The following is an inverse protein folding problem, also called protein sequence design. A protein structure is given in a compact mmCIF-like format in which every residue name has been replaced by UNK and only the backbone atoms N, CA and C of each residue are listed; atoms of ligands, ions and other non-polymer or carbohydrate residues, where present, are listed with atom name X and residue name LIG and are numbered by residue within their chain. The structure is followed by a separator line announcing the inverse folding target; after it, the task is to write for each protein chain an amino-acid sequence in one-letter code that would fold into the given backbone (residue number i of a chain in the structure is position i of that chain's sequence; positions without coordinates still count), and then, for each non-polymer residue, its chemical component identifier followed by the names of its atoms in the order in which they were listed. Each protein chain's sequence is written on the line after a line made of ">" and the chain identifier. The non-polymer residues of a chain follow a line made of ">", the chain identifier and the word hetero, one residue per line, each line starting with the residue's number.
data_IF_804903953804
#
_entry.id   IF_804903953804
#
_cell.length_a   1.000
_cell.length_b   1.000
_cell.length_c   1.000
_cell.angle_alpha   90.00
_cell.angle_beta   90.00
_cell.angle_gamma   90.00
#
_symmetry.space_group_name_H-M   'P 1'
#
loop_
_entity.id
_entity.type
_entity.pdbx_description
1 polymer ?
#
# COMPACT_ATOMS: atom_id res chain seq x y z
N UNK A 1 31.21 7.45 -21.07
CA UNK A 1 30.04 6.71 -20.68
C UNK A 1 30.08 7.22 -19.31
N UNK A 2 28.47 7.63 -19.14
CA UNK A 2 27.94 7.64 -18.21
C UNK A 2 27.20 6.36 -17.45
N UNK A 3 27.80 5.89 -16.09
CA UNK A 3 27.01 4.86 -15.74
C UNK A 3 25.69 4.72 -15.84
N UNK A 4 25.52 3.90 -16.42
CA UNK A 4 23.87 3.26 -16.44
C UNK A 4 23.04 3.36 -14.82
N UNK A 5 22.31 4.61 -14.85
CA UNK A 5 21.58 3.87 -13.90
C UNK A 5 21.14 2.67 -13.17
N UNK A 6 21.28 2.42 -12.27
CA UNK A 6 21.04 1.04 -11.90
C UNK A 6 19.23 1.04 -11.40
N UNK A 7 18.23 0.69 -12.00
CA UNK A 7 16.58 0.45 -10.97
C UNK A 7 16.70 -0.25 -9.96
N UNK A 8 15.71 0.94 -9.25
CA UNK A 8 15.23 0.13 -8.46
C UNK A 8 13.85 -0.21 -8.15
N UNK A 9 13.09 -1.08 -7.15
CA UNK A 9 12.17 -1.03 -7.23
C UNK A 9 11.38 -0.33 -5.64
N UNK A 10 10.47 0.60 -5.93
CA UNK A 10 10.22 1.19 -4.64
C UNK A 10 8.73 0.81 -4.41
N UNK A 11 8.69 0.42 -2.87
CA UNK A 11 7.10 -0.34 -2.39
C UNK A 11 6.12 0.75 -1.82
N UNK A 12 5.24 1.13 -2.21
CA UNK A 12 4.05 2.03 -1.81
C UNK A 12 2.27 1.59 -1.29
N UNK A 13 2.76 1.90 0.02
CA UNK A 13 1.36 1.08 0.66
C UNK A 13 0.40 2.10 0.67
N UNK A 14 -1.22 1.69 0.23
CA UNK A 14 -1.79 2.54 0.62
C UNK A 14 -3.09 1.73 1.63
N UNK A 15 -3.44 2.45 2.52
CA UNK A 15 -4.01 2.14 3.97
C UNK A 15 -5.70 2.86 3.93
N UNK A 16 -6.55 1.89 4.57
CA UNK A 16 -7.54 3.05 4.87
C UNK A 16 -7.15 3.95 5.80
N UNK A 17 -8.19 5.27 5.93
CA UNK A 17 -7.05 6.05 6.97
C UNK A 17 -7.89 5.87 8.22
N UNK A 18 -7.25 5.97 9.32
CA UNK A 18 -7.89 5.72 11.00
C UNK A 18 -9.41 5.58 10.59
N UNK A 19 -9.63 5.34 11.26
CA UNK A 19 -11.39 5.42 11.68
C UNK A 19 -11.96 5.15 10.50
N UNK A 20 -11.80 4.77 9.51
CA UNK A 20 -12.19 4.24 8.06
C UNK A 20 -12.45 2.82 8.30
N UNK A 21 -13.86 1.94 7.67
CA UNK A 21 -14.16 0.88 7.37
C UNK A 21 -12.88 0.34 6.47
N UNK A 22 -12.54 -1.00 7.08
CA UNK A 22 -11.44 -1.41 5.70
C UNK A 22 -12.09 -3.45 5.62
N UNK A 23 -13.33 -3.57 4.83
CA UNK A 23 -14.37 -4.14 4.58
C UNK A 23 -13.61 -5.39 4.30
N UNK A 24 -12.18 -5.80 3.64
CA UNK A 24 -11.68 -6.85 2.97
C UNK A 24 -10.72 -7.49 4.41
N UNK A 25 -10.08 -6.36 5.23
CA UNK A 25 -9.45 -6.73 6.31
C UNK A 25 -10.97 -7.24 7.32
N UNK A 26 -12.21 -7.37 7.71
CA UNK A 26 -12.80 -7.33 8.27
C UNK A 26 -13.56 -8.62 7.81
N UNK A 27 -13.69 -8.85 6.28
CA UNK A 27 -13.70 -10.31 5.53
C UNK A 27 -12.97 -11.18 6.53
N UNK A 28 -11.29 -10.63 6.21
CA UNK A 28 -9.97 -11.87 6.58
C UNK A 28 -10.14 -11.97 8.24
N UNK A 29 -10.73 -11.05 9.16
CA UNK A 29 -10.75 -11.41 10.50
C UNK A 29 -12.06 -12.63 10.69
N UNK A 30 -13.07 -12.17 9.65
CA UNK A 30 -14.05 -12.95 9.96
C UNK A 30 -13.10 -14.91 9.56
N UNK A 31 -12.62 -15.08 8.55
CA UNK A 31 -12.13 -16.00 7.86
C UNK A 31 -11.14 -16.50 8.99
N UNK A 32 -10.10 -15.85 9.64
CA UNK A 32 -9.08 -16.34 10.70
C UNK A 32 -10.01 -16.50 12.02
N UNK A 33 -11.00 -15.99 12.68
CA UNK A 33 -11.97 -16.71 14.03
C UNK A 33 -12.46 -17.69 13.08
N UNK A 34 -13.00 -17.97 12.25
CA UNK A 34 -13.40 -19.18 11.65
C UNK A 34 -12.75 -20.57 11.73
N UNK A 35 -11.54 -20.12 11.69
CA UNK A 35 -10.16 -21.40 11.66
C UNK A 35 -9.60 -20.95 13.53
N UNK A 36 -10.21 -20.66 14.00
CA UNK A 36 -9.67 -20.74 15.68
C UNK A 36 -8.77 -19.36 15.66
N UNK A 37 -8.29 -19.02 14.64
CA UNK A 37 -7.23 -17.26 14.77
C UNK A 37 -7.99 -16.32 15.48
N UNK A 38 -7.47 -15.68 16.31
CA UNK A 38 -7.46 -13.89 17.04
C UNK A 38 -6.46 -13.13 16.70
N UNK A 39 -6.42 -12.82 15.37
CA UNK A 39 -5.20 -12.16 15.07
C UNK A 39 -5.82 -10.62 15.82
N UNK A 40 -4.75 -9.81 16.59
CA UNK A 40 -5.00 -8.81 17.14
C UNK A 40 -5.43 -7.32 16.05
N UNK A 41 -4.53 -7.66 15.18
CA UNK A 41 -5.12 -6.66 14.28
C UNK A 41 -5.11 -7.06 12.54
N UNK A 42 -6.04 -6.62 12.14
CA UNK A 42 -5.69 -6.98 10.60
C UNK A 42 -5.90 -5.81 9.54
N UNK A 43 -4.85 -5.61 8.66
CA UNK A 43 -4.96 -4.43 7.69
C UNK A 43 -4.89 -5.11 6.26
N UNK A 44 -5.51 -4.21 5.33
CA UNK A 44 -5.35 -5.11 3.94
C UNK A 44 -5.03 -3.63 3.26
N UNK A 45 -4.10 -3.29 3.23
CA UNK A 45 -3.44 -2.42 2.05
C UNK A 45 -3.36 -2.74 0.65
N UNK A 46 -3.47 -2.09 0.11
CA UNK A 46 -2.99 -1.63 -1.49
C UNK A 46 -1.59 -1.48 -1.70
N UNK A 47 -1.01 -2.90 -2.55
CA UNK A 47 0.47 -2.74 -2.49
C UNK A 47 0.72 -2.21 -4.12
N UNK A 48 1.81 -1.13 -4.30
CA UNK A 48 2.10 -1.03 -5.56
C UNK A 48 3.56 -0.61 -5.81
N UNK A 49 4.80 -1.88 -6.62
CA UNK A 49 5.50 -2.05 -6.60
C UNK A 49 6.04 -0.96 -7.79
N UNK A 50 6.57 -0.08 -7.76
CA UNK A 50 7.04 0.97 -8.82
C UNK A 50 8.47 0.68 -9.10
N UNK A 51 8.73 0.13 -10.53
CA UNK A 51 10.35 0.34 -10.84
C UNK A 51 11.04 2.03 -11.27
N UNK A 52 12.11 2.12 -11.12
CA UNK A 52 11.99 3.81 -11.58
C UNK A 52 13.69 3.72 -11.85
N UNK A 53 14.44 4.59 -12.59
CA UNK A 53 15.90 4.27 -12.11
C UNK A 53 16.65 5.11 -11.12
N UNK A 54 17.67 4.86 -10.21
CA UNK A 54 17.98 4.94 -9.45
C UNK A 54 17.93 6.65 -8.80
N UNK A 55 18.32 7.29 -9.73
CA UNK A 55 18.45 8.99 -10.37
C UNK A 55 17.42 9.62 -10.41
N UNK A 56 15.81 8.57 -10.73
CA UNK A 56 14.39 9.24 -11.06
C UNK A 56 13.93 10.07 -10.10
N UNK A 57 13.23 11.26 -10.33
CA UNK A 57 12.96 12.37 -9.86
C UNK A 57 11.89 12.04 -8.26
N UNK A 58 11.62 12.95 -7.43
CA UNK A 58 10.48 12.18 -6.30
C UNK A 58 9.27 10.96 -7.08
N UNK A 59 8.97 10.37 -6.01
CA UNK A 59 8.08 9.71 -6.18
C UNK A 59 6.51 9.95 -5.49
N UNK A 60 6.72 11.29 -5.35
CA UNK A 60 5.40 11.74 -4.56
C UNK A 60 4.24 12.73 -5.61
N UNK A 61 4.85 12.96 -6.65
CA UNK A 61 3.21 12.88 -7.58
C UNK A 61 3.17 11.65 -8.32
N UNK A 62 3.53 10.62 -8.15
CA UNK A 62 2.90 9.40 -8.47
C UNK A 62 2.10 8.68 -7.46
N UNK A 63 3.14 8.82 -5.89
CA UNK A 63 1.98 8.72 -4.39
C UNK A 63 0.52 9.52 -4.40
N UNK A 64 0.38 10.56 -5.31
CA UNK A 64 -0.59 11.53 -4.76
C UNK A 64 -1.91 10.88 -6.17
N UNK A 65 -1.11 10.49 -7.16
CA UNK A 65 -1.66 9.79 -8.19
C UNK A 65 -2.59 8.66 -7.88
N UNK A 66 -2.01 7.80 -7.22
CA UNK A 66 -2.47 6.40 -6.91
C UNK A 66 -4.08 6.81 -6.82
N UNK A 67 -4.75 5.96 -7.14
CA UNK A 67 -6.30 5.85 -6.97
C UNK A 67 -6.54 5.50 -5.45
N UNK A 68 -6.18 6.41 -4.70
CA UNK A 68 -7.26 6.89 -3.12
C UNK A 68 -8.67 6.59 -3.31
N UNK A 69 -9.52 5.74 -2.84
CA UNK A 69 -10.85 6.38 -2.70
C UNK A 69 -11.07 7.26 -1.64
N UNK A 70 -10.84 8.64 -2.27
CA UNK A 70 -11.18 9.68 -1.10
C UNK A 70 -12.63 9.79 -0.56
N UNK A 71 -13.36 9.72 0.32
CA UNK A 71 -12.31 9.69 1.50
C UNK A 71 -11.66 8.71 2.87
N UNK A 72 -11.77 7.65 2.21
CA UNK A 72 -11.86 6.21 3.10
C UNK A 72 -9.73 6.09 2.63
N UNK A 73 -8.85 6.96 2.26
CA UNK A 73 -7.52 5.74 2.28
C UNK A 73 -6.53 7.03 2.07
N UNK A 74 -5.29 6.66 2.59
CA UNK A 74 -3.57 7.31 2.59
C UNK A 74 -2.90 6.80 2.19
N UNK A 75 -2.11 6.94 1.56
CA UNK A 75 -0.65 6.67 1.26
C UNK A 75 0.81 6.41 2.17
N UNK A 76 1.69 5.70 2.77
CA UNK A 76 2.91 6.27 2.89
C UNK A 76 3.94 5.50 1.92
#
# INVERSE_FOLDING_TARGET
>A
MSPAATAAVHRIEVFSKPGAPDPRAESVARDAAAIGLKPRRVRSPRVYLVRAPSDAPSLEPFRAALPTNPPAEQSI
#
